data_IF_056972998341
#
_entry.id   IF_056972998341
#
_cell.length_a   1.000
_cell.length_b   1.000
_cell.length_c   1.000
_cell.angle_alpha   90.00
_cell.angle_beta   90.00
_cell.angle_gamma   90.00
#
_symmetry.space_group_name_H-M   'P 1'
#
loop_
_entity.id
_entity.type
_entity.pdbx_description
1 polymer ?
#
# COMPACT_ATOMS: atom_id res chain seq x y z
N UNK A 1 -20.30 -8.50 -3.17
CA UNK A 1 -18.60 -9.15 -3.14
C UNK A 1 -18.21 -8.29 -1.97
N UNK A 2 -17.82 -8.91 -1.04
CA UNK A 2 -16.90 -8.00 -0.17
C UNK A 2 -15.68 -8.59 -0.68
N UNK A 3 -14.25 -8.14 -1.11
CA UNK A 3 -13.44 -8.06 -1.73
C UNK A 3 -12.13 -7.94 -0.29
N UNK A 4 -11.39 -8.59 0.01
CA UNK A 4 -10.44 -8.34 1.29
C UNK A 4 -9.01 -8.65 0.69
N UNK A 5 -8.13 -7.80 1.54
CA UNK A 5 -7.01 -8.30 1.30
C UNK A 5 -6.63 -9.97 0.77
N UNK A 6 -5.48 -10.45 0.15
CA UNK A 6 -5.07 -11.25 0.16
C UNK A 6 -4.02 -11.60 1.62
N UNK A 7 -4.86 -12.84 2.31
CA UNK A 7 -4.22 -13.21 3.65
C UNK A 7 -3.64 -14.53 3.63
N UNK A 8 -2.07 -14.74 4.10
CA UNK A 8 -1.31 -15.59 4.35
C UNK A 8 -1.90 -16.42 5.38
N UNK A 9 -2.09 -17.97 4.83
CA UNK A 9 -2.03 -18.90 6.34
C UNK A 9 -0.90 -19.43 7.02
N UNK A 10 -0.98 -19.60 8.08
CA UNK A 10 0.31 -19.74 9.08
C UNK A 10 0.04 -21.00 9.75
N UNK A 11 1.03 -21.77 9.81
CA UNK A 11 0.70 -23.28 10.86
C UNK A 11 1.72 -23.35 12.01
N UNK A 12 0.99 -23.91 12.58
CA UNK A 12 2.12 -24.19 13.60
C UNK A 12 2.79 -25.82 13.75
N UNK A 13 4.17 -25.53 13.41
CA UNK A 13 4.58 -26.68 13.55
C UNK A 13 5.62 -26.69 14.66
N UNK A 14 5.73 -27.94 15.41
CA UNK A 14 6.26 -28.19 16.52
C UNK A 14 6.31 -27.26 17.47
N UNK A 15 4.95 -26.68 17.87
CA UNK A 15 4.47 -25.44 18.93
C UNK A 15 5.38 -23.84 18.23
N UNK A 16 5.51 -23.76 17.21
CA UNK A 16 6.11 -22.83 16.62
C UNK A 16 5.23 -22.46 15.36
N UNK A 17 4.95 -20.82 15.70
CA UNK A 17 4.46 -20.56 14.10
C UNK A 17 4.82 -20.31 12.90
N UNK A 18 4.88 -21.09 12.14
CA UNK A 18 5.20 -21.10 10.89
C UNK A 18 4.64 -20.21 9.57
N UNK A 19 5.13 -19.86 8.62
CA UNK A 19 5.07 -18.69 7.46
C UNK A 19 5.18 -19.70 6.09
N UNK A 20 4.64 -19.55 5.32
CA UNK A 20 4.92 -20.11 4.00
C UNK A 20 6.29 -19.54 3.40
N UNK A 21 6.63 -20.05 2.66
CA UNK A 21 8.01 -19.69 1.58
C UNK A 21 8.21 -20.08 0.15
N UNK A 22 8.10 -18.76 -0.68
CA UNK A 22 8.32 -19.46 -2.14
C UNK A 22 9.68 -19.22 -2.65
N UNK A 23 10.07 -19.51 -3.41
CA UNK A 23 11.04 -19.55 -4.64
C UNK A 23 10.59 -18.78 -5.32
N UNK A 24 11.48 -17.51 -5.76
CA UNK A 24 10.93 -16.48 -7.22
C UNK A 24 12.19 -16.42 -7.98
N UNK A 25 11.90 -15.94 -9.34
CA UNK A 25 12.75 -15.76 -10.29
C UNK A 25 12.41 -14.79 -10.80
N UNK A 26 13.02 -13.73 -10.75
CA UNK A 26 12.74 -11.93 -11.46
C UNK A 26 13.97 -11.81 -12.31
N UNK A 27 13.63 -11.85 -13.67
CA UNK A 27 14.25 -11.45 -14.87
C UNK A 27 14.04 -10.01 -15.22
N UNK A 28 15.19 -8.84 -15.13
CA UNK A 28 14.78 -7.76 -15.46
C UNK A 28 15.98 -7.15 -16.18
N UNK A 29 16.02 -6.02 -16.24
CA UNK A 29 16.99 -5.05 -16.83
C UNK A 29 18.27 -5.08 -15.84
N UNK A 30 19.83 -5.32 -16.08
CA UNK A 30 20.92 -5.45 -15.68
C UNK A 30 20.61 -3.94 -14.75
N UNK A 31 20.28 -2.92 -15.19
CA UNK A 31 20.30 -1.51 -14.29
C UNK A 31 19.41 -1.40 -13.17
N UNK A 32 18.43 -2.59 -13.27
CA UNK A 32 17.58 -2.19 -12.09
C UNK A 32 17.90 -3.28 -11.12
N UNK A 33 19.12 -3.66 -11.39
CA UNK A 33 19.19 -5.18 -10.68
C UNK A 33 19.46 -4.53 -8.49
N UNK A 34 20.06 -3.87 -8.41
CA UNK A 34 20.71 -2.70 -7.59
C UNK A 34 18.87 -2.49 -6.79
N UNK A 35 17.54 -1.92 -7.03
CA UNK A 35 16.87 -1.67 -6.88
C UNK A 35 15.71 -2.80 -6.27
N UNK A 36 16.00 -3.93 -7.05
CA UNK A 36 15.34 -5.38 -7.31
C UNK A 36 15.81 -5.73 -5.71
N UNK A 37 17.03 -5.49 -5.59
CA UNK A 37 17.85 -6.26 -4.26
C UNK A 37 17.50 -6.30 -3.19
N UNK A 38 17.16 -4.21 -3.24
CA UNK A 38 16.58 -3.58 -2.02
C UNK A 38 15.06 -3.75 -1.88
N UNK A 39 14.50 -3.92 -2.85
CA UNK A 39 13.24 -4.27 -2.57
C UNK A 39 12.82 -5.51 -1.77
N UNK A 40 13.52 -6.60 -2.58
CA UNK A 40 13.63 -8.08 -2.41
C UNK A 40 14.48 -7.97 -0.40
N UNK A 41 14.67 -7.15 -0.01
CA UNK A 41 15.54 -7.10 0.88
C UNK A 41 14.23 -6.39 2.11
N UNK A 42 13.83 -5.70 1.89
CA UNK A 42 13.10 -4.89 2.81
C UNK A 42 11.75 -5.62 3.19
N UNK A 43 11.60 -6.80 1.63
CA UNK A 43 10.51 -7.76 2.15
C UNK A 43 10.62 -9.17 2.57
N UNK A 44 11.98 -9.10 3.42
CA UNK A 44 12.42 -10.33 3.98
C UNK A 44 12.60 -11.41 2.99
N UNK A 45 13.42 -10.78 1.78
CA UNK A 45 13.76 -11.81 1.28
C UNK A 45 15.15 -12.53 1.20
N UNK A 46 15.54 -13.49 0.60
CA UNK A 46 16.85 -13.39 0.66
C UNK A 46 17.32 -14.11 -0.72
N UNK A 47 18.37 -13.18 -1.55
CA UNK A 47 18.61 -13.58 -2.62
C UNK A 47 19.53 -14.91 -2.36
N UNK A 48 19.28 -16.07 -3.42
CA UNK A 48 20.10 -17.21 -3.83
C UNK A 48 20.56 -17.22 -4.90
N UNK A 49 20.64 -16.93 -6.22
CA UNK A 49 21.60 -17.23 -7.59
C UNK A 49 21.34 -15.39 -7.77
N UNK A 50 22.29 -14.89 -8.96
CA UNK A 50 22.23 -14.20 -9.47
C UNK A 50 22.89 -14.16 -10.89
N UNK A 51 22.00 -14.70 -12.07
CA UNK A 51 22.68 -14.47 -13.15
C UNK A 51 22.54 -14.02 -14.36
N UNK A 52 23.77 -13.14 -14.89
CA UNK A 52 23.66 -12.44 -15.96
C UNK A 52 24.08 -12.92 -17.50
N UNK A 53 23.16 -12.26 -18.01
CA UNK A 53 22.77 -12.72 -19.78
C UNK A 53 22.71 -11.49 -20.59
N UNK A 54 22.85 -11.63 -21.84
CA UNK A 54 22.78 -10.63 -22.87
C UNK A 54 21.89 -9.99 -23.01
N UNK A 55 20.57 -10.20 -22.64
CA UNK A 55 19.25 -9.35 -22.36
C UNK A 55 18.85 -8.70 -21.32
N UNK A 56 19.87 -9.18 -19.79
CA UNK A 56 19.61 -8.42 -18.49
C UNK A 56 20.19 -9.76 -17.51
N UNK A 57 19.43 -9.50 -16.29
CA UNK A 57 19.89 -10.08 -15.07
C UNK A 57 18.68 -11.05 -14.67
N UNK A 58 19.13 -12.83 -14.57
CA UNK A 58 17.94 -12.93 -13.69
C UNK A 58 18.43 -13.55 -11.99
N UNK A 59 17.35 -12.86 -11.36
CA UNK A 59 17.73 -13.09 -9.99
C UNK A 59 16.52 -13.96 -9.53
N UNK A 60 17.12 -15.05 -8.44
CA UNK A 60 16.63 -16.09 -7.84
C UNK A 60 16.73 -15.40 -6.33
N UNK A 61 15.32 -15.95 -5.62
CA UNK A 61 15.25 -15.26 -4.19
C UNK A 61 14.31 -16.24 -3.60
N UNK A 62 14.54 -16.44 -2.09
CA UNK A 62 13.39 -17.35 -1.31
C UNK A 62 12.65 -16.44 -0.42
N UNK A 63 11.62 -15.92 -0.13
CA UNK A 63 10.96 -14.62 0.74
C UNK A 63 9.41 -15.66 0.53
N UNK A 64 9.68 -14.85 2.05
CA UNK A 64 7.86 -14.88 2.86
C UNK A 64 6.89 -14.75 1.93
N UNK A 65 5.67 -15.35 1.78
CA UNK A 65 4.21 -15.34 0.73
C UNK A 65 3.51 -13.89 1.08
N UNK A 66 4.18 -13.46 2.21
CA UNK A 66 3.58 -12.05 3.07
C UNK A 66 4.43 -11.18 1.82
N UNK A 67 5.05 -11.48 1.74
CA UNK A 67 6.11 -10.59 0.86
C UNK A 67 5.84 -10.19 0.01
N UNK A 68 5.29 -11.23 -1.04
CA UNK A 68 5.24 -11.37 -2.65
C UNK A 68 3.93 -10.23 -2.48
N UNK A 69 2.83 -10.29 -1.66
CA UNK A 69 1.44 -9.50 -1.68
C UNK A 69 1.91 -7.97 -2.18
N UNK A 70 1.41 -7.56 -2.85
CA UNK A 70 1.54 -6.35 -3.94
C UNK A 70 2.93 -6.51 -4.48
N UNK A 71 4.08 -7.13 -4.12
CA UNK A 71 5.32 -7.40 -5.24
C UNK A 71 5.63 -7.24 -7.03
N UNK A 72 4.70 -7.29 -7.31
CA UNK A 72 4.48 -7.96 -8.90
C UNK A 72 3.97 -6.37 -9.31
N UNK A 73 2.94 -6.04 -8.55
CA UNK A 73 2.93 -4.04 -9.13
C UNK A 73 3.82 -3.14 -8.81
N UNK A 74 4.81 -3.46 -7.37
CA UNK A 74 6.07 -2.91 -7.53
C UNK A 74 6.83 -2.90 -8.08
N UNK A 75 7.15 -4.30 -8.91
CA UNK A 75 8.44 -4.91 -9.77
C UNK A 75 8.00 -4.26 -11.37
N UNK A 76 6.80 -4.22 -11.55
CA UNK A 76 6.34 -3.24 -12.53
C UNK A 76 6.52 -1.81 -12.77
N UNK A 77 6.28 -1.28 -11.17
CA UNK A 77 6.74 0.30 -11.71
C UNK A 77 7.98 0.20 -11.39
N UNK A 78 8.82 -0.65 -10.80
CA UNK A 78 10.64 -0.29 -10.46
C UNK A 78 11.10 -0.30 -12.12
N UNK A 79 10.40 -1.28 -12.80
CA UNK A 79 11.38 -1.82 -13.93
C UNK A 79 10.76 -1.19 -15.07
N UNK A 80 9.56 -0.65 -15.08
CA UNK A 80 9.01 0.55 -16.27
C UNK A 80 8.50 -0.94 -17.19
N UNK A 81 7.66 -1.69 -16.32
CA UNK A 81 7.08 -3.04 -17.42
C UNK A 81 8.13 -3.63 -17.99
N UNK A 82 9.52 -3.72 -17.72
CA UNK A 82 10.40 -4.62 -18.37
C UNK A 82 10.85 -5.98 -17.27
N UNK A 83 10.13 -5.97 -16.40
CA UNK A 83 10.67 -6.74 -15.03
C UNK A 83 9.57 -8.21 -15.37
N UNK A 84 9.88 -9.44 -15.16
CA UNK A 84 8.97 -10.20 -15.16
C UNK A 84 9.18 -11.42 -14.01
N UNK A 85 8.41 -11.83 -13.00
CA UNK A 85 8.10 -12.82 -12.15
C UNK A 85 7.73 -13.96 -12.43
N UNK A 86 8.14 -14.98 -11.98
CA UNK A 86 7.17 -16.09 -11.35
C UNK A 86 7.96 -16.82 -10.34
N UNK A 87 7.01 -17.09 -9.64
CA UNK A 87 7.15 -18.04 -8.14
C UNK A 87 6.30 -19.25 -8.16
N UNK A 88 7.03 -20.07 -6.99
CA UNK A 88 6.60 -21.24 -7.10
C UNK A 88 6.44 -21.44 -5.14
N UNK A 89 5.60 -22.29 -4.27
CA UNK A 89 5.94 -22.40 -2.91
C UNK A 89 6.99 -23.59 -2.60
N UNK A 90 7.58 -23.42 -1.60
CA UNK A 90 8.96 -23.76 -1.60
C UNK A 90 8.46 -24.88 -0.20
N UNK A 91 8.05 -24.12 0.88
CA UNK A 91 8.09 -24.56 2.08
C UNK A 91 7.48 -23.45 2.85
N UNK A 92 7.13 -24.35 4.25
CA UNK A 92 6.63 -23.67 5.45
C UNK A 92 7.62 -23.17 6.41
N UNK A 93 8.53 -22.17 6.78
CA UNK A 93 10.20 -21.49 7.92
C UNK A 93 9.24 -20.90 9.32
N UNK A 94 9.80 -20.89 10.20
CA UNK A 94 9.51 -20.44 11.22
C UNK A 94 8.95 -18.51 10.96
N UNK A 95 8.07 -18.22 11.43
CA UNK A 95 7.72 -16.66 11.33
C UNK A 95 9.01 -15.49 11.58
N UNK A 96 9.40 -15.03 10.60
CA UNK A 96 10.50 -14.05 10.82
C UNK A 96 9.88 -12.27 11.35
N UNK A 97 8.65 -12.06 12.39
CA UNK A 97 8.80 -11.36 12.70
C UNK A 97 7.75 -10.42 11.84
N UNK A 98 7.67 -9.42 12.25
CA UNK A 98 6.30 -7.99 11.38
C UNK A 98 7.66 -7.96 9.73
N UNK A 99 6.45 -7.61 9.03
CA UNK A 99 7.11 -6.40 7.37
C UNK A 99 6.40 -5.49 7.44
N UNK A 100 7.73 -4.42 7.45
CA UNK A 100 6.84 -3.24 7.40
C UNK A 100 6.84 -2.96 5.56
N UNK A 101 5.86 -3.47 5.34
CA UNK A 101 5.64 -2.88 3.94
C UNK A 101 4.84 -1.80 3.38
N UNK A 102 4.28 -0.19 4.60
CA UNK A 102 3.58 0.25 4.05
C UNK A 102 4.95 1.23 4.82
N UNK A 103 5.12 2.57 4.36
CA UNK A 103 5.81 3.78 5.03
C UNK A 103 4.48 4.51 5.20
N UNK A 104 3.44 4.62 4.96
CA UNK A 104 2.21 5.57 5.02
C UNK A 104 0.85 5.09 5.50
N UNK A 105 0.33 5.77 6.24
CA UNK A 105 -1.07 5.12 7.19
C UNK A 105 -2.17 5.40 5.78
N UNK A 106 -3.73 5.52 6.22
CA UNK A 106 -4.70 6.12 5.34
C UNK A 106 -5.43 6.52 6.26
N UNK A 107 -6.04 7.28 5.65
CA UNK A 107 -7.47 8.05 5.68
C UNK A 107 -8.91 7.48 5.85
N UNK A 108 -9.26 6.59 6.82
CA UNK A 108 -10.52 5.82 6.84
C UNK A 108 -11.96 6.82 6.94
N UNK A 109 -12.90 6.56 6.25
CA UNK A 109 -13.93 7.30 7.22
C UNK A 109 -14.69 6.49 8.20
N UNK A 110 -15.19 7.47 8.48
CA UNK A 110 -16.02 6.99 9.75
C UNK A 110 -17.42 6.63 9.85
N UNK A 111 -17.87 7.57 8.99
CA UNK A 111 -19.45 7.56 8.69
C UNK A 111 -20.02 7.29 6.91
N UNK A 112 -20.74 7.21 6.87
CA UNK A 112 -21.58 6.91 5.69
C UNK A 112 -21.88 8.17 5.29
N UNK A 113 -21.89 8.82 3.84
CA UNK A 113 -23.11 10.11 3.42
C UNK A 113 -22.16 10.31 2.01
N UNK A 114 -22.35 11.51 1.97
CA UNK A 114 -20.99 12.41 0.81
C UNK A 114 -20.22 13.27 1.47
N UNK A 115 -19.24 12.99 0.59
CA UNK A 115 -18.11 14.27 0.79
C UNK A 115 -18.58 15.53 0.68
N UNK A 116 -17.97 16.46 1.97
CA UNK A 116 -18.34 17.59 1.39
C UNK A 116 -16.78 18.57 1.41
N UNK A 117 -17.27 19.30 0.60
CA UNK A 117 -15.99 20.60 -0.15
C UNK A 117 -15.60 21.35 1.33
N UNK A 118 -15.93 21.21 2.39
CA UNK A 118 -15.19 21.96 3.72
C UNK A 118 -14.46 21.45 4.45
N UNK A 119 -15.04 19.62 4.61
CA UNK A 119 -14.57 18.69 5.49
C UNK A 119 -13.31 17.95 4.64
N UNK A 120 -13.22 18.17 2.92
CA UNK A 120 -12.14 17.79 2.64
C UNK A 120 -10.89 18.97 2.69
N UNK A 121 -11.29 20.37 2.46
CA UNK A 121 -10.61 21.06 2.57
C UNK A 121 -9.41 21.11 3.66
N UNK A 122 -10.49 20.61 4.99
CA UNK A 122 -9.49 20.75 6.51
C UNK A 122 -8.42 19.01 6.49
N UNK A 123 -9.13 18.07 5.31
CA UNK A 123 -8.24 16.79 5.49
C UNK A 123 -7.41 16.97 4.49
N UNK A 124 -7.25 17.58 3.17
CA UNK A 124 -6.00 17.94 2.33
C UNK A 124 -4.93 18.06 3.23
N UNK A 125 -5.09 18.90 4.70
CA UNK A 125 -3.93 19.40 5.17
C UNK A 125 -3.33 17.83 5.93
N UNK A 126 -3.94 17.01 5.79
CA UNK A 126 -3.75 15.49 6.98
C UNK A 126 -2.78 14.90 5.61
N UNK A 127 -3.10 15.03 4.04
CA UNK A 127 -2.51 13.74 3.69
C UNK A 127 -3.43 14.29 1.86
N UNK A 128 -3.16 13.23 1.39
CA UNK A 128 -3.50 13.13 -0.31
C UNK A 128 -4.85 12.24 -0.11
N UNK A 129 -5.95 13.51 -0.47
CA UNK A 129 -7.41 12.62 -0.62
C UNK A 129 -7.88 12.24 -2.06
N UNK A 130 -8.11 10.54 -2.13
CA UNK A 130 -8.52 9.87 -3.46
C UNK A 130 -10.24 10.29 -3.71
N UNK A 131 -10.84 11.39 -3.08
CA UNK A 131 -12.52 11.28 -3.41
C UNK A 131 -12.39 12.94 -3.39
N UNK A 132 -13.40 13.30 -4.43
CA UNK A 132 -13.87 14.32 -4.62
C UNK A 132 -15.43 15.23 -3.79
N UNK A 133 -15.46 16.36 -3.63
CA UNK A 133 -17.01 16.76 -3.37
C UNK A 133 -18.03 16.40 -3.54
N UNK A 134 -19.05 15.35 -3.05
CA UNK A 134 -20.06 14.99 -3.73
C UNK A 134 -20.16 13.53 -3.96
N UNK A 135 -18.57 12.92 -3.70
CA UNK A 135 -18.78 11.81 -3.74
C UNK A 135 -19.65 11.11 -2.53
N UNK A 136 -19.61 9.78 -3.11
CA UNK A 136 -20.22 8.78 -1.59
C UNK A 136 -19.34 8.27 -1.16
N UNK A 137 -19.49 8.28 0.33
CA UNK A 137 -18.53 7.58 0.70
C UNK A 137 -19.47 6.41 2.20
N UNK A 138 -18.69 5.49 2.28
CA UNK A 138 -19.06 4.52 3.61
C UNK A 138 -18.08 4.35 4.88
N UNK A 139 -18.54 3.95 5.50
CA UNK A 139 -17.74 3.60 7.15
C UNK A 139 -16.79 2.78 6.72
N UNK A 140 -15.59 2.76 7.27
CA UNK A 140 -14.24 1.96 6.83
C UNK A 140 -14.08 1.91 5.32
N UNK A 141 -14.31 2.98 4.30
CA UNK A 141 -14.13 3.49 3.15
C UNK A 141 -12.16 3.74 3.43
N UNK A 142 -11.62 3.49 2.31
CA UNK A 142 -10.39 4.33 2.44
C UNK A 142 -10.56 5.33 1.70
N UNK A 143 -10.29 6.94 2.32
CA UNK A 143 -10.56 7.83 1.69
C UNK A 143 -9.58 8.80 1.19
N UNK A 144 -8.11 8.40 1.48
CA UNK A 144 -6.97 9.08 1.49
C UNK A 144 -5.57 8.23 2.10
N UNK A 145 -4.53 8.59 1.62
CA UNK A 145 -3.51 8.84 2.41
C UNK A 145 -2.97 9.14 3.74
N UNK A 146 -2.41 9.03 4.42
CA UNK A 146 -1.87 10.04 5.72
C UNK A 146 -0.60 9.66 6.01
N UNK A 147 0.49 10.81 5.66
CA UNK A 147 1.97 10.87 5.56
C UNK A 147 2.25 9.84 7.00
N UNK A 148 1.35 9.67 7.76
CA UNK A 148 1.48 8.87 8.93
C UNK A 148 1.93 7.42 8.76
N UNK A 149 2.56 6.86 9.87
CA UNK A 149 2.21 5.06 9.54
C UNK A 149 0.39 4.90 9.82
N UNK A 150 0.46 5.62 10.66
CA UNK A 150 -1.06 4.94 11.46
C UNK A 150 -2.24 5.37 10.66
N UNK A 151 -3.32 4.20 10.24
CA UNK A 151 -4.85 5.36 10.01
C UNK A 151 -5.30 5.82 10.61
N UNK A 152 -5.92 7.28 10.14
CA UNK A 152 -6.59 8.12 10.66
C UNK A 152 -7.72 7.84 10.14
N UNK A 153 -9.04 7.53 11.09
CA UNK A 153 -10.00 7.94 11.36
C UNK A 153 -10.24 9.47 11.13
N UNK A 154 -11.41 9.45 10.09
CA UNK A 154 -11.90 11.14 9.57
C UNK A 154 -13.08 11.12 9.00
N UNK A 155 -14.21 12.37 9.09
CA UNK A 155 -15.19 12.13 8.88
C UNK A 155 -15.30 13.18 7.08
N UNK A 156 -15.65 13.01 6.17
CA UNK A 156 -15.46 13.41 5.02
C UNK A 156 -17.19 13.86 4.64
N UNK A 157 -17.83 13.48 5.58
CA UNK A 157 -19.40 13.91 5.44
C UNK A 157 -20.03 15.04 6.21
N UNK A 158 -18.56 15.59 6.97
CA UNK A 158 -18.49 17.08 7.98
C UNK A 158 -19.12 17.91 7.12
N UNK A 159 -20.66 18.36 7.33
CA UNK A 159 -21.24 19.51 7.17
C UNK A 159 -20.25 20.79 8.18
N UNK A 160 -20.32 22.23 7.23
CA UNK A 160 -19.74 23.35 8.02
C UNK A 160 -20.99 23.58 8.80
N UNK A 161 -20.60 23.79 10.57
CA UNK A 161 -21.36 24.35 11.16
C UNK A 161 -21.55 26.16 10.59
N UNK A 162 -23.05 26.14 10.59
CA UNK A 162 -23.17 27.71 10.25
C UNK A 162 -23.34 28.21 11.58
N UNK A 163 -22.36 28.97 12.53
CA UNK A 163 -22.51 30.03 13.43
C UNK A 163 -23.45 31.08 12.89
N UNK A 164 -24.58 31.62 13.62
CA UNK A 164 -24.90 32.82 12.97
C UNK A 164 -24.33 34.29 13.42
N UNK A 165 -22.84 34.48 13.19
CA UNK A 165 -22.01 35.55 13.34
C UNK A 165 -22.03 36.10 12.10
N UNK A 166 -22.78 37.46 11.89
CA UNK A 166 -23.01 38.47 11.27
C UNK A 166 -20.96 38.56 11.22
N UNK A 167 -20.03 37.92 10.45
CA UNK A 167 -19.18 38.12 9.98
C UNK A 167 -19.06 38.76 8.56
N UNK A 168 -19.31 39.48 8.23
CA UNK A 168 -18.91 40.27 6.32
C UNK A 168 -17.35 40.07 5.91
N UNK A 169 -17.15 38.38 6.16
CA UNK A 169 -15.98 38.11 5.68
C UNK A 169 -16.32 37.38 4.43
N UNK A 170 -15.52 37.69 3.38
CA UNK A 170 -15.25 37.45 1.74
C UNK A 170 -15.58 35.50 1.87
N UNK A 171 -16.42 34.90 1.27
CA UNK A 171 -16.20 33.68 1.00
C UNK A 171 -15.10 33.43 -0.07
N UNK A 172 -13.98 32.58 1.00
CA UNK A 172 -13.10 32.51 0.29
C UNK A 172 -13.15 31.00 -0.87
N UNK A 173 -12.87 30.95 -1.71
CA UNK A 173 -12.87 30.03 -2.61
C UNK A 173 -12.59 28.91 -2.03
N UNK A 174 -12.82 27.84 -1.25
CA UNK A 174 -12.18 26.57 -1.28
C UNK A 174 -11.29 26.00 -2.58
N UNK A 175 -10.04 25.73 -2.73
CA UNK A 175 -9.41 25.35 -3.52
C UNK A 175 -8.53 23.58 -2.73
N UNK A 176 -9.47 22.95 -3.71
CA UNK A 176 -8.85 21.56 -3.34
C UNK A 176 -8.09 21.12 -4.30
N UNK A 177 -7.12 20.12 -3.88
CA UNK A 177 -5.93 19.48 -4.89
C UNK A 177 -6.80 18.21 -5.43
N UNK A 178 -6.93 18.54 -6.91
CA UNK A 178 -7.36 17.02 -7.66
C UNK A 178 -6.85 16.22 -7.39
N UNK A 179 -7.65 14.66 -7.12
CA UNK A 179 -7.18 13.32 -6.25
C UNK A 179 -6.59 12.48 -7.41
#
# INVERSE_FOLDING_TARGET
>A
VRVSRATVLYQKINGKQCEPYEQIWIEAPEYQLGTIMQSLSNRLGKITNIEHHSAGVTVSAEIPTRGLIGFESDLVTLTSGNGVMSHMFLEYRPYKGELVTRQTGTLVSMENGNAMAYALDMLQTRGNLFISPGDSVYAGQVVGENPRRDDLPVNPAKAKHLDNMRASGSDKSIALTPP
#
